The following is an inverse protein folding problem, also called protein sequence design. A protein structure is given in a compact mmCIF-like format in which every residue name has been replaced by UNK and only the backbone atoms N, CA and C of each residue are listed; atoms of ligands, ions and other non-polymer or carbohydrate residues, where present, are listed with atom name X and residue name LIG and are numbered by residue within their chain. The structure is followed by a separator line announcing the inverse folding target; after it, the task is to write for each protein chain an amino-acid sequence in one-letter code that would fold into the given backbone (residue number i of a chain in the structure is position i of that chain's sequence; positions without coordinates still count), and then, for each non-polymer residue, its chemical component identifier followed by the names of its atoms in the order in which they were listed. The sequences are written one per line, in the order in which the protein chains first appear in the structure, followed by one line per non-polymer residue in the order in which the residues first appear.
data_IF_457860096632
#
_entry.id   IF_457860096632
#
_cell.length_a   1.000
_cell.length_b   1.000
_cell.length_c   1.000
_cell.angle_alpha   90.00
_cell.angle_beta   90.00
_cell.angle_gamma   90.00
#
_symmetry.space_group_name_H-M   'P 1'
#
loop_
_entity.id
_entity.type
_entity.pdbx_description
1 polymer ?
#
# COMPACT_ATOMS: atom_id res chain seq x y z
N UNK A 1 1.61 87.74 -11.46
CA UNK A 1 2.17 87.34 -10.43
C UNK A 1 1.97 85.92 -9.70
N UNK A 2 2.79 85.54 -9.41
CA UNK A 2 4.22 85.62 -9.78
C UNK A 2 4.37 83.46 -10.24
N UNK A 3 5.65 82.72 -10.50
CA UNK A 3 7.10 83.25 -10.58
C UNK A 3 8.23 82.62 -10.81
N UNK A 4 8.89 82.78 -12.05
CA UNK A 4 9.94 81.93 -12.26
C UNK A 4 10.66 81.00 -11.25
N UNK A 5 10.88 79.63 -11.77
CA UNK A 5 12.42 79.80 -11.98
C UNK A 5 12.44 79.06 -13.23
N UNK A 6 13.62 78.40 -14.16
CA UNK A 6 14.07 77.80 -15.07
C UNK A 6 15.70 77.54 -14.28
N UNK A 7 16.52 76.26 -14.31
CA UNK A 7 17.69 75.98 -15.00
C UNK A 7 17.58 74.39 -14.96
N UNK A 8 17.97 74.00 -16.67
CA UNK A 8 19.06 73.97 -17.28
C UNK A 8 20.15 73.35 -16.24
N UNK A 9 21.08 72.30 -16.51
CA UNK A 9 21.55 71.56 -17.26
C UNK A 9 22.18 70.04 -17.27
N UNK A 10 22.05 69.43 -18.47
CA UNK A 10 23.24 67.97 -18.37
C UNK A 10 24.10 68.11 -17.65
N UNK A 11 24.97 67.36 -17.01
CA UNK A 11 26.29 66.99 -17.67
C UNK A 11 26.52 65.60 -16.62
N UNK A 12 27.52 63.90 -17.54
CA UNK A 12 27.71 63.35 -16.93
C UNK A 12 28.60 63.20 -16.05
N UNK A 13 28.94 62.36 -15.07
CA UNK A 13 30.12 62.71 -14.02
C UNK A 13 30.16 60.91 -14.01
N UNK A 14 30.83 59.75 -14.40
CA UNK A 14 31.17 59.08 -14.27
C UNK A 14 32.21 58.84 -12.44
N UNK A 15 31.85 58.20 -11.88
CA UNK A 15 32.95 58.07 -10.83
C UNK A 15 32.33 56.91 -9.82
N UNK A 16 32.63 55.60 -9.90
CA UNK A 16 32.98 54.68 -9.12
C UNK A 16 31.71 54.22 -7.52
N UNK A 17 31.55 52.99 -7.70
CA UNK A 17 31.75 52.07 -6.37
C UNK A 17 30.42 52.20 -5.61
N UNK A 18 29.87 50.94 -5.59
CA UNK A 18 29.31 50.39 -4.49
C UNK A 18 28.08 49.23 -4.83
N UNK A 19 28.64 48.11 -4.76
CA UNK A 19 28.70 46.86 -5.34
C UNK A 19 27.43 46.42 -4.35
N UNK A 20 26.53 47.10 -4.03
CA UNK A 20 25.58 46.46 -3.09
C UNK A 20 24.11 47.51 -2.60
N UNK A 21 23.22 47.99 -3.28
CA UNK A 21 21.95 48.65 -2.90
C UNK A 21 21.43 49.10 -4.01
N UNK A 22 19.61 48.08 -4.19
CA UNK A 22 18.59 48.48 -4.65
C UNK A 22 18.22 48.64 -6.02
N UNK A 23 16.82 47.84 -5.88
CA UNK A 23 16.11 47.65 -7.45
C UNK A 23 15.82 46.86 -8.18
N UNK A 24 15.47 45.62 -7.46
CA UNK A 24 14.45 44.71 -8.32
C UNK A 24 12.80 45.10 -8.21
N UNK A 25 12.40 46.30 -8.42
CA UNK A 25 10.53 46.44 -8.01
C UNK A 25 10.56 46.51 -10.10
N UNK A 26 9.57 45.54 -10.07
CA UNK A 26 9.01 45.31 -11.52
C UNK A 26 9.42 44.37 -12.96
N UNK A 27 9.45 43.22 -12.51
CA UNK A 27 9.18 42.48 -13.44
C UNK A 27 8.10 41.41 -13.18
N UNK A 28 7.38 41.51 -11.94
CA UNK A 28 6.72 39.89 -11.79
C UNK A 28 5.25 39.92 -12.30
N UNK A 29 5.24 39.03 -13.67
CA UNK A 29 4.16 39.42 -14.62
C UNK A 29 4.05 37.68 -14.28
N UNK A 30 3.17 37.47 -12.89
CA UNK A 30 2.57 36.59 -12.97
C UNK A 30 1.96 35.92 -14.21
N UNK A 31 2.73 35.03 -15.23
CA UNK A 31 1.89 34.46 -16.48
C UNK A 31 1.28 33.51 -15.48
N UNK A 32 0.02 33.28 -15.10
CA UNK A 32 -0.54 31.98 -14.32
C UNK A 32 -1.01 31.42 -15.44
N UNK A 33 0.16 30.57 -16.11
CA UNK A 33 -0.02 28.95 -16.74
C UNK A 33 -0.80 28.38 -16.33
N UNK A 34 -2.65 28.41 -16.73
CA UNK A 34 -3.16 27.80 -16.74
C UNK A 34 -2.92 26.57 -17.24
N UNK A 35 -2.44 25.46 -16.14
CA UNK A 35 -2.47 24.07 -17.04
C UNK A 35 -3.72 22.84 -17.11
N UNK A 36 -4.21 23.36 -17.74
CA UNK A 36 -5.43 22.59 -18.50
C UNK A 36 -5.10 21.00 -17.22
N UNK A 37 -6.26 20.32 -16.60
CA UNK A 37 -6.01 19.01 -16.32
C UNK A 37 -5.98 18.57 -17.15
N UNK A 38 -4.82 17.28 -17.37
CA UNK A 38 -5.23 16.39 -18.34
C UNK A 38 -6.49 15.94 -18.21
N UNK A 39 -7.00 15.14 -19.62
CA UNK A 39 -8.67 14.35 -19.60
C UNK A 39 -8.47 13.38 -18.50
N UNK A 40 -9.36 13.09 -18.16
CA UNK A 40 -9.64 12.08 -16.98
C UNK A 40 -9.12 12.40 -15.18
N UNK A 41 -8.35 13.95 -15.19
CA UNK A 41 -7.91 14.34 -14.13
C UNK A 41 -8.88 14.97 -13.53
N UNK A 42 -9.70 15.42 -13.63
CA UNK A 42 -10.84 16.02 -13.15
C UNK A 42 -12.21 15.55 -13.81
N UNK A 43 -13.17 15.49 -12.49
CA UNK A 43 -14.63 14.69 -13.25
C UNK A 43 -15.57 15.58 -14.28
N UNK A 44 -15.10 16.89 -14.02
CA UNK A 44 -15.81 17.76 -15.05
C UNK A 44 -15.35 17.80 -16.56
N UNK A 45 -14.01 16.59 -16.87
CA UNK A 45 -13.81 16.16 -17.92
C UNK A 45 -14.28 14.88 -18.56
N UNK A 46 -15.11 14.08 -17.46
CA UNK A 46 -15.78 12.65 -17.80
C UNK A 46 -16.96 12.74 -18.42
N UNK A 47 -17.80 13.13 -19.62
CA UNK A 47 -19.11 13.03 -19.76
C UNK A 47 -20.17 12.14 -18.83
N UNK A 48 -20.86 13.31 -18.37
CA UNK A 48 -22.41 12.34 -18.12
C UNK A 48 -22.43 11.10 -18.82
N UNK A 49 -23.08 10.10 -18.11
CA UNK A 49 -23.96 8.76 -18.66
C UNK A 49 -25.02 9.55 -19.52
N UNK A 50 -24.36 8.42 -20.60
CA UNK A 50 -25.46 9.03 -21.99
C UNK A 50 -25.89 7.55 -22.58
N UNK A 51 -26.89 7.33 -23.17
CA UNK A 51 -27.44 6.32 -24.19
C UNK A 51 -26.77 6.27 -25.81
N UNK A 52 -26.04 5.53 -25.98
CA UNK A 52 -25.36 5.64 -27.13
C UNK A 52 -26.38 6.04 -28.48
N UNK A 53 -25.45 7.18 -29.24
CA UNK A 53 -26.45 7.17 -30.86
C UNK A 53 -26.38 6.55 -31.26
N UNK A 54 -25.96 5.27 -31.71
CA UNK A 54 -26.23 4.18 -32.55
C UNK A 54 -25.82 2.96 -31.72
N UNK A 55 -26.81 1.73 -32.27
CA UNK A 55 -25.95 0.14 -31.85
C UNK A 55 -24.68 0.10 -32.87
N UNK A 56 -24.61 0.97 -33.92
CA UNK A 56 -23.31 0.16 -34.78
C UNK A 56 -21.57 1.22 -34.53
N UNK A 57 -21.29 1.34 -35.48
CA UNK A 57 -19.84 1.86 -34.97
C UNK A 57 -19.56 3.24 -33.52
N UNK A 58 -18.75 3.84 -33.28
CA UNK A 58 -18.37 4.65 -32.30
C UNK A 58 -18.21 5.82 -33.26
N UNK A 59 -19.40 7.10 -33.11
CA UNK A 59 -19.05 8.37 -33.87
C UNK A 59 -17.54 8.98 -33.20
N UNK A 60 -17.04 10.29 -33.52
CA UNK A 60 -15.51 10.61 -33.80
C UNK A 60 -15.98 11.52 -32.19
N UNK A 61 -17.11 11.50 -31.02
CA UNK A 61 -17.32 12.00 -30.04
C UNK A 61 -17.62 10.77 -28.94
N UNK A 62 -17.97 9.89 -29.56
CA UNK A 62 -18.31 8.58 -28.27
C UNK A 62 -16.53 8.24 -28.30
N UNK A 63 -15.91 8.01 -29.56
CA UNK A 63 -14.60 7.79 -29.38
C UNK A 63 -13.55 8.62 -28.52
N UNK A 64 -13.61 10.05 -28.44
CA UNK A 64 -12.88 10.83 -27.86
C UNK A 64 -13.66 10.87 -25.81
N UNK A 65 -15.15 10.50 -25.84
CA UNK A 65 -15.69 10.12 -24.88
C UNK A 65 -15.01 8.50 -24.03
N UNK A 66 -14.91 7.80 -24.81
CA UNK A 66 -14.17 6.53 -24.46
C UNK A 66 -12.70 6.52 -23.80
N UNK A 67 -11.95 8.00 -24.62
CA UNK A 67 -10.54 8.02 -24.48
C UNK A 67 -10.73 8.86 -23.03
N UNK A 68 -11.37 9.49 -22.82
CA UNK A 68 -11.78 10.22 -21.01
C UNK A 68 -12.08 9.37 -20.46
N UNK A 69 -12.69 8.60 -20.54
CA UNK A 69 -13.19 7.54 -19.63
C UNK A 69 -12.05 6.44 -19.30
N UNK A 70 -11.26 6.31 -20.19
CA UNK A 70 -10.66 4.91 -19.53
C UNK A 70 -9.27 6.12 -19.09
N UNK A 71 -9.05 7.63 -19.34
CA UNK A 71 -8.07 8.04 -18.51
C UNK A 71 -8.56 8.12 -17.30
N UNK A 72 -9.62 8.39 -16.84
CA UNK A 72 -10.24 8.63 -15.68
C UNK A 72 -10.12 7.45 -14.85
N UNK A 73 -10.29 6.18 -15.44
CA UNK A 73 -10.31 4.78 -14.86
C UNK A 73 -8.69 4.33 -14.26
N UNK A 74 -7.79 5.05 -15.32
CA UNK A 74 -6.33 4.98 -15.55
C UNK A 74 -5.97 5.90 -14.42
N UNK A 75 -6.29 7.20 -14.20
CA UNK A 75 -6.21 8.04 -13.43
C UNK A 75 -6.25 7.33 -11.80
N UNK A 76 -7.09 6.67 -11.48
CA UNK A 76 -7.21 5.90 -10.22
C UNK A 76 -6.40 5.44 -9.50
N UNK A 77 -5.29 4.46 -10.27
CA UNK A 77 -4.12 3.82 -10.11
C UNK A 77 -2.88 5.35 -9.19
N UNK A 78 -2.75 6.27 -10.38
CA UNK A 78 -2.00 7.33 -10.07
C UNK A 78 -2.52 8.07 -8.57
N UNK A 79 -3.92 8.00 -8.63
CA UNK A 79 -3.95 9.56 -7.50
C UNK A 79 -3.57 8.25 -6.02
N UNK A 80 -3.88 6.95 -6.04
CA UNK A 80 -2.60 6.03 -4.70
C UNK A 80 -1.64 6.64 -4.70
N UNK A 81 -0.93 6.82 -5.45
CA UNK A 81 0.60 7.59 -5.63
C UNK A 81 0.70 8.78 -4.97
N UNK A 82 -0.25 9.83 -5.71
CA UNK A 82 0.02 10.89 -5.37
C UNK A 82 -0.75 11.49 -3.84
N UNK A 83 -1.30 10.17 -3.50
CA UNK A 83 -2.23 10.48 -1.52
C UNK A 83 -0.74 10.37 -0.92
N UNK A 84 -0.23 8.48 -1.51
CA UNK A 84 1.10 8.03 -0.36
C UNK A 84 1.94 9.67 -0.15
N UNK A 85 2.50 9.94 -1.71
CA UNK A 85 3.27 11.10 -1.58
C UNK A 85 2.58 12.10 -0.79
N UNK A 86 1.56 12.84 -0.49
CA UNK A 86 1.23 13.98 -0.21
C UNK A 86 0.96 13.68 1.28
N UNK A 87 0.74 12.26 1.35
CA UNK A 87 0.79 12.14 3.76
C UNK A 87 2.01 12.04 3.58
N UNK A 88 2.90 11.40 3.02
CA UNK A 88 4.31 11.46 3.53
C UNK A 88 5.15 13.02 3.50
N UNK A 89 4.83 14.00 2.61
CA UNK A 89 5.21 15.28 2.53
C UNK A 89 4.22 16.00 3.41
N UNK A 90 3.53 15.84 3.94
CA UNK A 90 2.38 16.45 5.35
C UNK A 90 2.93 15.96 6.56
N UNK A 91 3.37 14.69 6.44
CA UNK A 91 4.12 14.15 7.93
C UNK A 91 5.28 14.38 7.89
N UNK A 92 6.42 14.63 7.00
CA UNK A 92 8.22 15.13 7.25
C UNK A 92 7.81 16.70 7.43
N UNK A 93 6.80 17.19 7.08
CA UNK A 93 7.17 18.81 6.77
C UNK A 93 6.37 19.12 7.87
N UNK A 94 5.58 18.91 8.61
CA UNK A 94 4.77 19.00 10.08
C UNK A 94 3.62 19.94 9.25
N UNK A 95 2.79 19.44 8.44
CA UNK A 95 2.38 20.39 8.32
C UNK A 95 0.51 20.55 9.05
N UNK A 96 0.41 19.63 9.25
CA UNK A 96 -0.68 19.27 10.60
C UNK A 96 -0.35 20.05 11.61
N UNK A 97 0.80 20.69 11.68
CA UNK A 97 1.14 21.27 13.18
C UNK A 97 0.45 22.42 13.99
N UNK A 98 -0.43 23.15 13.18
CA UNK A 98 -1.18 24.03 13.34
C UNK A 98 -2.76 23.63 13.93
N UNK A 99 -3.19 22.81 13.27
CA UNK A 99 -4.40 21.90 13.24
C UNK A 99 -4.78 21.23 14.54
N UNK A 100 -3.56 19.69 14.14
CA UNK A 100 -3.52 18.99 15.71
C UNK A 100 -1.94 18.36 15.61
N UNK A 101 -1.68 18.07 16.42
CA UNK A 101 -0.65 17.51 16.71
C UNK A 101 -0.20 16.16 16.64
N UNK A 102 -1.20 15.09 16.55
CA UNK A 102 -1.54 13.93 16.48
C UNK A 102 -1.71 13.71 15.14
N UNK A 103 -0.44 13.62 13.90
CA UNK A 103 -0.41 13.41 12.55
C UNK A 103 -1.98 12.00 12.29
N UNK A 104 -1.72 11.51 12.63
CA UNK A 104 -2.81 10.03 12.01
C UNK A 104 -4.42 10.69 12.71
N UNK A 105 -4.47 10.82 13.62
CA UNK A 105 -6.00 11.41 14.38
C UNK A 105 -6.44 12.96 13.22
N UNK A 106 -5.37 13.72 12.83
CA UNK A 106 -5.81 14.77 11.68
C UNK A 106 -6.27 14.21 10.52
N UNK A 107 -5.45 12.72 10.34
CA UNK A 107 -6.19 12.24 8.66
C UNK A 107 -6.90 11.80 8.79
N UNK A 108 -7.51 11.39 9.78
CA UNK A 108 -8.50 10.55 10.09
C UNK A 108 -9.67 11.17 10.09
N UNK A 109 -9.78 12.34 10.63
CA UNK A 109 -10.38 13.50 10.62
C UNK A 109 -11.22 14.35 9.66
N UNK A 110 -9.93 14.22 8.97
CA UNK A 110 -9.88 14.92 7.94
C UNK A 110 -10.34 14.58 6.48
N UNK A 111 -10.12 13.20 6.39
CA UNK A 111 -10.09 12.15 4.65
C UNK A 111 -11.05 10.94 5.07
N UNK A 112 -11.12 10.68 6.63
CA UNK A 112 -11.88 9.01 7.23
C UNK A 112 -10.54 8.02 6.35
N UNK A 113 -9.22 8.32 6.33
CA UNK A 113 -8.17 7.41 6.37
C UNK A 113 -7.79 6.96 7.68
N UNK A 114 -8.02 5.54 7.81
CA UNK A 114 -7.75 4.34 8.89
C UNK A 114 -5.73 4.88 8.70
N UNK A 115 -5.52 4.76 10.16
CA UNK A 115 -3.59 4.91 9.85
C UNK A 115 -3.14 3.73 9.52
N UNK A 116 -3.42 2.27 9.34
CA UNK A 116 -3.00 1.36 8.73
C UNK A 116 -3.28 1.84 7.10
N UNK A 117 -4.25 2.03 6.18
CA UNK A 117 -4.05 2.87 5.14
C UNK A 117 -3.33 4.16 4.71
N UNK A 118 -3.10 4.88 5.77
CA UNK A 118 -2.13 5.91 5.68
C UNK A 118 -0.97 5.33 5.90
N UNK A 119 0.21 4.69 6.06
CA UNK A 119 0.65 4.04 6.57
C UNK A 119 1.59 3.15 5.39
N UNK A 120 0.56 2.27 4.86
CA UNK A 120 0.37 1.81 3.33
C UNK A 120 1.03 2.65 2.39
N UNK A 121 0.06 3.58 2.44
CA UNK A 121 -0.25 4.43 0.73
C UNK A 121 1.49 5.47 1.24
N UNK A 122 1.80 5.69 2.27
CA UNK A 122 3.04 6.23 2.31
C UNK A 122 3.88 5.30 1.82
N UNK A 123 4.18 4.48 2.34
CA UNK A 123 5.22 2.92 1.74
C UNK A 123 4.93 2.55 0.81
N UNK A 124 4.01 2.74 -0.19
CA UNK A 124 4.00 1.76 -1.54
C UNK A 124 4.31 2.77 -2.39
N UNK A 125 4.20 4.31 -2.68
CA UNK A 125 4.17 4.99 -3.33
C UNK A 125 5.50 5.48 -3.85
N UNK A 126 6.35 5.29 -3.46
CA UNK A 126 7.72 4.84 -4.25
C UNK A 126 7.97 4.17 -5.52
N UNK A 127 7.29 2.66 -4.74
CA UNK A 127 7.41 1.66 -5.97
C UNK A 127 6.61 2.14 -7.03
N UNK A 128 5.08 2.88 -6.62
CA UNK A 128 3.95 2.63 -7.41
C UNK A 128 4.68 4.06 -8.45
N UNK A 129 4.87 5.09 -7.83
CA UNK A 129 5.83 5.97 -9.26
C UNK A 129 6.71 5.95 -9.70
N UNK A 130 7.56 5.13 -9.13
CA UNK A 130 8.65 4.57 -10.42
C UNK A 130 8.07 3.68 -11.26
N UNK A 131 7.31 2.46 -10.67
CA UNK A 131 6.85 1.78 -11.93
C UNK A 131 5.35 2.97 -13.09
N UNK A 132 5.19 3.66 -12.69
CA UNK A 132 4.19 4.15 -13.65
C UNK A 132 5.04 5.20 -14.36
N UNK A 133 6.58 6.06 -13.91
CA UNK A 133 7.34 6.77 -14.45
C UNK A 133 7.80 5.61 -15.49
N UNK A 134 8.09 4.42 -15.65
CA UNK A 134 8.19 3.54 -16.50
C UNK A 134 7.11 3.12 -17.60
N UNK A 135 6.35 3.66 -17.15
CA UNK A 135 4.99 3.20 -18.24
C UNK A 135 4.26 2.48 -17.52
N UNK A 136 4.49 1.59 -16.65
CA UNK A 136 3.34 0.39 -16.23
C UNK A 136 2.20 1.24 -15.32
N UNK A 137 1.15 0.08 -15.25
CA UNK A 137 0.17 0.52 -14.75
C UNK A 137 -0.39 -0.28 -13.83
N UNK A 138 0.60 -0.88 -12.60
CA UNK A 138 0.19 -1.80 -11.59
C UNK A 138 -0.67 -1.59 -10.47
N UNK A 139 -1.82 -2.70 -10.45
CA UNK A 139 -2.96 -2.28 -9.78
C UNK A 139 -2.36 -2.00 -7.77
N UNK A 140 -2.97 -1.68 -7.04
CA UNK A 140 -2.30 -1.51 -5.08
C UNK A 140 -1.67 -3.03 -5.59
N UNK A 141 -2.79 -3.87 -5.50
CA UNK A 141 -2.25 -5.45 -5.16
C UNK A 141 -0.73 -5.74 -5.33
N UNK A 142 -0.27 -5.47 -6.86
CA UNK A 142 0.92 -5.98 -7.23
C UNK A 142 2.27 -4.72 -6.80
N UNK A 143 1.79 -3.80 -6.57
CA UNK A 143 3.08 -2.70 -5.71
C UNK A 143 3.03 -3.03 -3.86
N UNK A 144 2.02 -3.79 -3.28
CA UNK A 144 2.21 -3.74 -2.23
C UNK A 144 2.87 -5.35 -1.89
N UNK A 145 2.94 -5.90 -3.18
CA UNK A 145 3.50 -7.40 -2.82
C UNK A 145 5.15 -6.55 -3.04
N UNK A 146 5.28 -5.98 -4.41
CA UNK A 146 6.80 -5.60 -4.42
C UNK A 146 7.39 -4.60 -3.33
N UNK A 147 6.71 -3.88 -2.53
CA UNK A 147 7.08 -3.01 -1.15
C UNK A 147 7.45 -3.86 -0.38
N UNK A 148 6.79 -5.45 -0.11
CA UNK A 148 7.38 -5.94 0.47
C UNK A 148 9.04 -6.68 0.19
N UNK A 149 8.95 -6.90 -0.96
CA UNK A 149 10.78 -7.12 -1.65
C UNK A 149 11.41 -5.63 -1.28
N UNK A 150 11.00 -4.60 -1.26
CA UNK A 150 11.58 -3.49 -1.04
C UNK A 150 12.18 -3.44 0.37
N UNK A 151 11.51 -3.76 0.91
CA UNK A 151 11.40 -3.97 2.78
C UNK A 151 12.67 -4.76 3.30
N UNK A 152 12.60 -5.89 2.74
CA UNK A 152 13.48 -6.66 2.55
C UNK A 152 15.33 -6.34 1.71
N UNK A 153 14.92 -5.62 0.85
CA UNK A 153 15.97 -5.66 0.01
C UNK A 153 15.92 -3.39 -0.58
N UNK A 154 15.29 -2.99 -1.33
CA UNK A 154 15.88 -1.89 -1.84
C UNK A 154 14.35 -1.69 -2.86
N UNK A 155 14.28 -0.37 -3.40
CA UNK A 155 13.49 -0.03 -3.87
C UNK A 155 13.71 -0.52 -5.13
N UNK A 156 14.95 -0.47 -5.84
CA UNK A 156 15.62 -0.50 -7.19
C UNK A 156 15.38 -2.20 -7.92
N UNK A 157 15.70 -3.16 -6.33
CA UNK A 157 15.16 -4.62 -6.74
C UNK A 157 14.04 -4.35 -6.77
N UNK A 158 12.90 -3.98 -6.31
CA UNK A 158 11.36 -4.23 -5.98
C UNK A 158 10.80 -4.02 -7.85
N UNK A 159 11.40 -2.70 -8.27
CA UNK A 159 11.41 -2.22 -9.33
C UNK A 159 11.80 -2.72 -10.40
N UNK A 160 12.51 -3.33 -10.10
CA UNK A 160 13.27 -4.73 -11.49
C UNK A 160 12.29 -5.64 -11.64
N UNK A 161 12.07 -6.67 -10.61
CA UNK A 161 11.40 -7.35 -10.44
C UNK A 161 10.12 -7.15 -11.14
N UNK A 162 9.44 -6.53 -11.32
CA UNK A 162 8.11 -6.12 -11.36
C UNK A 162 8.35 -5.78 -12.98
N UNK A 163 9.26 -4.66 -13.32
CA UNK A 163 9.50 -4.46 -14.70
C UNK A 163 9.89 -5.79 -15.57
N UNK A 164 10.53 -6.40 -14.52
CA UNK A 164 11.08 -7.98 -15.72
C UNK A 164 10.17 -8.56 -15.87
N UNK A 165 8.48 -9.05 -14.84
CA UNK A 165 7.72 -9.98 -14.87
C UNK A 165 6.79 -8.88 -16.02
N UNK A 166 6.48 -7.98 -16.28
CA UNK A 166 5.90 -7.21 -17.22
C UNK A 166 6.22 -6.92 -18.81
N UNK A 167 7.80 -7.41 -18.55
CA UNK A 167 8.14 -7.20 -20.21
C UNK A 167 8.11 -8.97 -20.62
N UNK A 168 8.21 -9.51 -19.86
CA UNK A 168 8.52 -11.53 -20.11
C UNK A 168 7.04 -12.26 -19.84
N UNK A 169 6.29 -11.26 -19.61
CA UNK A 169 4.87 -12.08 -19.77
C UNK A 169 3.87 -10.90 -20.45
N UNK A 170 2.74 -11.64 -21.30
CA UNK A 170 1.65 -10.62 -21.75
C UNK A 170 0.75 -10.16 -20.60
N UNK A 171 0.17 -10.91 -19.94
CA UNK A 171 -0.09 -9.86 -19.12
C UNK A 171 -0.09 -10.47 -17.07
N UNK A 172 0.21 -9.10 -16.66
CA UNK A 172 0.47 -9.63 -15.40
C UNK A 172 -0.51 -9.72 -14.25
N UNK A 173 -0.83 -10.49 -13.64
CA UNK A 173 -1.95 -11.52 -12.84
C UNK A 173 -1.56 -11.12 -11.71
N UNK A 174 -2.08 -11.11 -10.13
CA UNK A 174 -1.85 -11.34 -9.09
C UNK A 174 -1.32 -12.40 -8.92
N UNK A 175 -1.81 -13.95 -9.12
CA UNK A 175 -1.10 -14.79 -8.95
C UNK A 175 0.18 -14.85 -9.29
N UNK A 176 0.78 -14.24 -10.92
CA UNK A 176 1.76 -14.30 -11.44
C UNK A 176 3.01 -13.63 -10.43
N UNK A 177 2.51 -12.35 -9.90
CA UNK A 177 3.45 -11.59 -9.16
C UNK A 177 3.87 -12.41 -7.67
N UNK A 178 2.70 -12.65 -6.96
CA UNK A 178 2.95 -13.77 -5.37
C UNK A 178 3.68 -14.78 -5.69
N UNK A 179 3.46 -15.76 -6.81
CA UNK A 179 4.17 -16.68 -7.10
C UNK A 179 5.85 -16.32 -7.70
N UNK A 180 6.39 -15.47 -8.10
CA UNK A 180 7.12 -14.71 -8.43
C UNK A 180 8.44 -14.61 -7.83
N UNK A 181 7.41 -13.44 -6.76
CA UNK A 181 7.82 -12.81 -5.56
C UNK A 181 7.93 -14.17 -4.43
N UNK A 182 7.34 -15.32 -4.66
CA UNK A 182 7.44 -16.36 -3.45
C UNK A 182 8.47 -17.39 -3.98
N UNK A 183 8.83 -17.46 -4.90
CA UNK A 183 9.76 -18.04 -5.98
C UNK A 183 11.28 -17.86 -5.25
N UNK A 184 11.07 -16.61 -5.66
CA UNK A 184 12.38 -15.57 -5.46
C UNK A 184 12.62 -15.73 -4.16
N UNK A 185 12.19 -15.98 -3.12
CA UNK A 185 12.19 -16.37 -2.11
C UNK A 185 12.74 -14.71 -1.27
N UNK A 186 13.78 -15.44 0.36
CA UNK A 186 15.04 -13.78 0.65
C UNK A 186 15.76 -14.13 -0.33
N UNK A 187 15.83 -12.57 0.05
CA UNK A 187 16.75 -11.88 -1.45
C UNK A 187 17.26 -11.04 0.00
N UNK A 188 19.09 -10.64 -0.05
CA UNK A 188 19.98 -10.28 0.82
C UNK A 188 19.85 -8.95 0.51
N UNK A 189 20.29 -7.90 1.50
CA UNK A 189 19.80 -6.18 1.55
C UNK A 189 20.83 -5.72 -0.06
N UNK A 190 21.99 -6.37 0.02
CA UNK A 190 22.91 -5.67 -0.65
C UNK A 190 22.33 -6.62 -2.64
N UNK A 191 21.21 -7.25 -2.94
CA UNK A 191 21.20 -7.90 -4.02
C UNK A 191 21.10 -6.79 -5.25
N UNK A 192 21.84 -7.44 -6.18
CA UNK A 192 22.02 -6.53 -7.19
C UNK A 192 20.55 -6.94 -8.43
N UNK A 193 20.00 -5.67 -8.80
CA UNK A 193 18.88 -5.69 -9.32
C UNK A 193 19.12 -6.26 -10.53
N UNK A 194 20.20 -6.49 -11.52
CA UNK A 194 20.16 -6.89 -12.60
C UNK A 194 20.34 -8.86 -12.40
N UNK A 195 21.42 -9.19 -11.21
CA UNK A 195 20.51 -10.72 -11.21
C UNK A 195 19.78 -10.94 -10.49
N UNK A 196 18.85 -10.27 -9.68
CA UNK A 196 17.51 -10.60 -9.34
C UNK A 196 16.29 -10.35 -10.62
N UNK A 197 16.52 -10.02 -11.37
CA UNK A 197 15.89 -9.99 -12.78
C UNK A 197 16.42 -10.84 -13.61
N UNK A 198 17.62 -11.74 -13.84
CA UNK A 198 17.99 -12.73 -14.10
C UNK A 198 17.40 -13.77 -13.74
N UNK A 199 17.15 -13.78 -12.53
CA UNK A 199 16.54 -15.12 -11.72
C UNK A 199 14.84 -14.76 -12.08
N UNK A 200 14.06 -13.48 -11.82
CA UNK A 200 13.13 -13.97 -12.40
C UNK A 200 12.60 -14.26 -13.42
N UNK A 201 13.52 -13.94 -15.13
CA UNK A 201 13.54 -14.34 -16.04
C UNK A 201 13.51 -15.83 -16.41
N UNK A 202 14.32 -16.78 -15.73
CA UNK A 202 14.97 -17.93 -15.59
C UNK A 202 13.37 -18.76 -14.60
N UNK A 203 13.01 -18.54 -13.77
CA UNK A 203 11.74 -18.47 -13.14
C UNK A 203 10.32 -18.24 -14.13
N UNK A 204 10.07 -17.20 -14.91
CA UNK A 204 9.09 -17.35 -16.10
C UNK A 204 9.56 -18.22 -17.37
N UNK A 205 10.73 -18.14 -17.48
CA UNK A 205 11.44 -19.80 -18.46
C UNK A 205 10.60 -21.02 -18.21
N UNK A 206 11.11 -21.43 -16.73
CA UNK A 206 11.00 -22.98 -16.38
C UNK A 206 9.51 -23.43 -16.62
N UNK A 207 9.33 -24.31 -17.57
CA UNK A 207 8.16 -25.11 -17.73
C UNK A 207 7.70 -25.98 -16.43
N UNK A 208 6.46 -25.67 -16.63
CA UNK A 208 6.09 -25.73 -15.03
C UNK A 208 5.76 -26.77 -15.09
N UNK A 209 7.09 -27.62 -13.74
CA UNK A 209 7.08 -29.15 -13.25
C UNK A 209 5.65 -29.51 -12.41
N UNK A 210 5.16 -30.02 -13.66
CA UNK A 210 3.58 -30.43 -13.05
C UNK A 210 4.04 -31.58 -11.85
N UNK A 211 3.27 -30.77 -10.54
CA UNK A 211 3.69 -31.83 -9.35
C UNK A 211 2.69 -33.04 -9.78
N UNK A 212 2.75 -34.29 -10.37
CA UNK A 212 2.25 -35.55 -9.92
C UNK A 212 1.93 -35.45 -8.87
N UNK A 213 0.35 -35.62 -8.89
CA UNK A 213 -0.35 -35.79 -7.66
C UNK A 213 -1.70 -35.68 -8.75
N UNK A 214 -2.11 -36.89 -9.48
CA UNK A 214 -3.34 -37.40 -9.64
C UNK A 214 -3.00 -38.78 -9.20
N UNK A 215 -3.28 -39.38 -8.09
CA UNK A 215 -3.60 -40.94 -8.07
C UNK A 215 -5.15 -40.31 -6.81
N UNK A 216 -6.10 -40.80 -7.72
CA UNK A 216 -7.81 -41.16 -7.13
C UNK A 216 -7.48 -42.77 -6.73
N UNK A 217 -7.89 -42.72 -4.80
CA UNK A 217 -8.09 -43.99 -4.59
C UNK A 217 -9.12 -43.69 -3.53
N UNK A 218 -10.65 -44.02 -3.87
CA UNK A 218 -11.75 -44.21 -3.43
C UNK A 218 -11.55 -45.65 -2.54
N UNK A 219 -11.33 -45.84 -1.55
CA UNK A 219 -11.41 -47.25 -0.70
C UNK A 219 -11.24 -47.45 0.67
N UNK A 220 -12.54 -47.29 1.02
CA UNK A 220 -12.37 -47.58 2.70
C UNK A 220 -12.77 -48.88 2.55
N UNK A 221 -11.73 -50.15 2.94
CA UNK A 221 -12.31 -50.52 4.39
C UNK A 221 -11.12 -51.22 5.85
N UNK A 222 -11.51 -50.16 7.01
CA UNK A 222 -12.18 -51.20 8.14
C UNK A 222 -11.24 -52.11 8.83
N UNK A 223 -11.61 -51.64 10.47
CA UNK A 223 -10.14 -52.11 11.37
C UNK A 223 -10.84 -53.48 11.85
N UNK A 224 -10.14 -53.99 12.03
CA UNK A 224 -9.90 -54.84 13.37
C UNK A 224 -8.72 -56.47 13.29
N UNK A 225 -8.03 -56.45 13.92
CA UNK A 225 -7.98 -57.44 14.83
C UNK A 225 -5.75 -58.11 14.30
N UNK A 226 -5.39 -58.18 15.04
CA UNK A 226 -4.79 -59.08 15.89
C UNK A 226 -3.26 -59.20 14.81
N UNK A 227 -2.04 -59.01 15.52
CA UNK A 227 -1.40 -59.37 16.37
C UNK A 227 -0.31 -61.03 16.17
N UNK A 228 1.18 -60.50 15.87
CA UNK A 228 2.45 -61.17 16.75
C UNK A 228 3.17 -61.25 16.24
N UNK A 229 4.46 -60.49 16.92
CA UNK A 229 5.84 -60.83 16.90
C UNK A 229 6.11 -61.63 15.99
N UNK A 230 7.72 -60.35 15.76
CA UNK A 230 9.22 -60.81 15.81
C UNK A 230 9.96 -60.27 15.99
N UNK A 231 11.14 -60.28 16.53
CA UNK A 231 12.07 -59.89 17.45
C UNK A 231 13.51 -59.51 16.25
N UNK A 232 13.80 -58.48 15.39
CA UNK A 232 15.12 -57.94 15.79
C UNK A 232 15.74 -56.94 15.08
N UNK A 233 16.27 -56.01 15.96
CA UNK A 233 16.85 -54.98 15.32
C UNK A 233 17.47 -54.17 14.70
N UNK A 234 17.01 -53.30 13.87
CA UNK A 234 17.94 -52.00 12.84
C UNK A 234 16.97 -50.53 13.46
N UNK A 235 18.17 -49.84 14.29
CA UNK A 235 17.77 -48.58 14.41
C UNK A 235 17.31 -47.79 13.05
N UNK A 236 16.49 -47.19 12.94
CA UNK A 236 16.31 -45.97 12.30
C UNK A 236 15.45 -44.72 13.15
N UNK A 237 15.98 -43.82 13.61
CA UNK A 237 15.47 -42.81 14.23
C UNK A 237 13.72 -42.34 13.84
N UNK A 238 13.01 -43.00 14.47
CA UNK A 238 11.45 -42.03 14.49
C UNK A 238 11.52 -40.68 15.39
N UNK A 239 11.91 -39.56 14.51
CA UNK A 239 11.14 -38.92 15.46
C UNK A 239 9.90 -38.62 16.61
N UNK A 240 10.78 -38.22 18.04
CA UNK A 240 10.06 -38.65 19.36
C UNK A 240 8.51 -37.67 19.05
N UNK A 241 7.30 -38.19 18.48
CA UNK A 241 6.42 -37.43 19.43
C UNK A 241 6.40 -38.13 20.63
N UNK A 242 6.83 -36.77 20.99
CA UNK A 242 6.42 -36.74 22.65
C UNK A 242 5.06 -36.33 22.60
N UNK A 243 4.12 -37.50 23.10
CA UNK A 243 3.29 -37.18 24.47
C UNK A 243 2.68 -35.76 24.19
N UNK A 244 1.27 -34.88 23.18
CA UNK A 244 0.95 -33.36 23.71
C UNK A 244 1.09 -33.68 25.46
N UNK A 245 1.91 -32.39 25.59
CA UNK A 245 1.31 -31.94 27.57
C UNK A 245 -0.32 -31.98 27.28
N UNK A 246 -0.57 -32.38 28.12
CA UNK A 246 -2.48 -32.57 28.53
C UNK A 246 -2.54 -30.92 29.23
N UNK A 247 -1.39 -30.57 29.33
CA UNK A 247 -1.72 -29.21 29.83
C UNK A 247 -1.22 -28.10 28.64
N UNK A 248 -0.39 -28.59 28.10
CA UNK A 248 -0.19 -27.58 26.36
C UNK A 248 -1.50 -27.87 25.40
N UNK A 249 -2.34 -28.84 25.35
CA UNK A 249 -3.57 -28.99 25.00
C UNK A 249 -4.88 -28.24 25.49
N UNK A 250 -5.08 -28.04 26.89
CA UNK A 250 -5.85 -27.48 27.22
C UNK A 250 -5.41 -26.05 27.09
N UNK A 251 -4.31 -25.19 27.19
CA UNK A 251 -4.44 -23.70 26.99
C UNK A 251 -4.46 -23.55 25.62
N UNK A 252 -4.10 -24.11 24.51
CA UNK A 252 -4.00 -24.23 23.30
C UNK A 252 -5.66 -24.03 22.45
N UNK A 253 -6.85 -24.81 23.44
CA UNK A 253 -7.94 -24.83 23.03
C UNK A 253 -8.75 -23.11 23.62
N UNK A 254 -7.98 -22.86 25.20
CA UNK A 254 -8.44 -21.77 26.10
C UNK A 254 -8.18 -20.73 24.85
N UNK A 255 -7.07 -20.50 23.99
CA UNK A 255 -6.67 -19.85 23.43
C UNK A 255 -7.49 -19.84 21.98
N UNK A 256 -7.73 -20.68 21.69
CA UNK A 256 -8.63 -20.66 20.60
C UNK A 256 -10.48 -20.27 21.31
N UNK A 257 -10.46 -20.70 22.19
CA UNK A 257 -11.89 -19.65 22.52
C UNK A 257 -11.66 -18.69 22.75
N UNK A 258 -10.46 -18.13 23.17
CA UNK A 258 -10.37 -16.38 23.14
C UNK A 258 -10.53 -16.00 21.97
N UNK A 259 -9.88 -16.27 21.53
CA UNK A 259 -10.05 -15.66 19.70
C UNK A 259 -11.25 -15.85 19.10
N UNK A 260 -12.52 -16.99 19.45
CA UNK A 260 -13.47 -16.92 18.97
C UNK A 260 -14.46 -15.86 19.59
N UNK A 261 -13.83 -16.02 20.77
CA UNK A 261 -15.21 -14.68 21.57
C UNK A 261 -14.85 -13.24 21.07
N UNK A 262 -13.46 -13.00 20.56
CA UNK A 262 -12.85 -12.09 20.56
C UNK A 262 -13.54 -12.05 18.97
N UNK A 263 -13.55 -12.55 18.13
CA UNK A 263 -14.08 -12.29 16.67
C UNK A 263 -15.62 -12.22 16.68
N UNK A 264 -16.21 -12.59 17.51
CA UNK A 264 -17.50 -12.29 17.86
C UNK A 264 -17.89 -10.84 18.58
N UNK A 265 -17.24 -10.73 19.81
CA UNK A 265 -16.91 -9.07 19.85
C UNK A 265 -16.54 -8.29 19.06
N UNK A 266 -15.70 -8.84 18.11
CA UNK A 266 -15.16 -7.76 17.16
C UNK A 266 -16.75 -7.25 15.86
N UNK A 267 -17.16 -8.35 15.87
CA UNK A 267 -18.39 -8.47 14.75
C UNK A 267 -19.44 -7.45 15.10
N UNK A 268 -19.66 -7.27 16.40
CA UNK A 268 -21.19 -6.65 17.20
C UNK A 268 -20.14 -5.31 17.80
N UNK A 269 -19.25 -4.89 18.00
CA UNK A 269 -18.47 -3.50 18.39
C UNK A 269 -18.05 -3.19 16.90
N UNK A 270 -19.06 -2.23 16.00
CA UNK A 270 -19.06 -1.43 15.11
C UNK A 270 -18.45 0.02 15.23
N UNK A 271 -17.41 0.75 14.77
CA UNK A 271 -17.40 1.85 15.25
C UNK A 271 -18.38 3.24 14.98
N UNK A 272 -20.16 2.87 13.80
CA UNK A 272 -21.42 3.10 13.80
C UNK A 272 -21.89 2.81 15.36
N UNK A 273 -21.99 2.24 15.73
CA UNK A 273 -22.46 1.64 17.12
C UNK A 273 -21.96 2.13 18.23
N UNK A 274 -20.51 2.02 18.18
CA UNK A 274 -20.16 3.05 19.49
C UNK A 274 -20.35 4.89 19.57
N UNK A 275 -20.10 4.75 18.20
CA UNK A 275 -20.48 6.30 17.55
C UNK A 275 -21.86 7.23 18.22
N UNK A 276 -22.93 6.00 17.66
CA UNK A 276 -24.36 6.58 18.23
C UNK A 276 -24.14 6.23 19.71
N UNK A 277 -23.98 5.36 20.06
CA UNK A 277 -24.25 5.02 21.93
C UNK A 277 -23.49 6.55 22.60
N UNK A 278 -22.09 6.84 22.00
CA UNK A 278 -21.49 7.75 22.65
C UNK A 278 -22.13 9.52 22.62
N UNK A 279 -23.00 9.52 21.57
CA UNK A 279 -23.62 10.46 20.86
C UNK A 279 -25.52 10.59 21.97
N UNK A 280 -25.85 9.15 22.05
CA UNK A 280 -27.16 9.14 22.58
C UNK A 280 -26.76 9.59 24.22
N UNK A 281 -26.11 8.63 24.94
CA UNK A 281 -25.57 8.33 26.08
C UNK A 281 -24.02 8.68 26.27
N UNK A 282 -23.37 9.85 26.64
CA UNK A 282 -21.70 9.73 26.56
C UNK A 282 -21.45 9.18 27.95
N UNK A 283 -22.22 9.21 28.77
CA UNK A 283 -21.76 9.27 31.04
C UNK A 283 -21.74 7.66 30.80
N UNK A 284 -22.58 7.00 29.96
CA UNK A 284 -22.77 5.58 30.23
C UNK A 284 -21.61 4.84 28.89
N UNK A 285 -21.60 5.60 27.48
CA UNK A 285 -20.60 4.98 26.57
C UNK A 285 -19.35 5.00 26.82
N UNK A 286 -19.14 6.00 27.11
CA UNK A 286 -17.45 6.60 27.32
C UNK A 286 -17.06 5.59 28.19
N UNK A 287 -17.55 5.38 29.27
CA UNK A 287 -16.55 4.45 30.49
C UNK A 287 -16.98 2.86 30.12
N UNK A 288 -17.72 2.22 29.20
CA UNK A 288 -17.52 1.11 28.60
C UNK A 288 -16.24 0.61 27.67
N UNK A 289 -16.37 2.03 26.96
CA UNK A 289 -15.58 2.02 25.32
C UNK A 289 -14.20 2.16 26.38
N UNK A 290 -13.93 2.57 27.35
CA UNK A 290 -12.29 2.54 27.96
C UNK A 290 -12.37 1.16 28.52
N UNK A 291 -13.13 0.63 29.36
CA UNK A 291 -12.98 -0.47 30.14
C UNK A 291 -12.74 -1.75 28.99
N UNK A 292 -13.80 -2.11 27.90
CA UNK A 292 -13.35 -2.77 26.58
C UNK A 292 -11.90 -2.49 26.21
N UNK A 293 -11.54 -1.12 26.05
CA UNK A 293 -9.98 -0.75 25.41
C UNK A 293 -9.07 -1.35 26.36
N UNK A 294 -9.28 -1.25 28.04
CA UNK A 294 -8.48 -1.64 29.03
C UNK A 294 -8.07 -3.29 29.29
N UNK A 295 -9.06 -3.77 28.94
CA UNK A 295 -8.94 -5.18 28.97
C UNK A 295 -8.50 -5.75 27.10
N UNK A 296 -8.37 -5.09 26.39
CA UNK A 296 -7.65 -5.72 24.93
C UNK A 296 -6.36 -5.60 25.63
N UNK A 297 -5.86 -4.15 25.75
CA UNK A 297 -4.50 -4.02 25.69
C UNK A 297 -4.31 -4.79 27.21
N UNK A 298 -5.25 -5.61 27.94
CA UNK A 298 -4.64 -6.88 28.97
C UNK A 298 -4.39 -7.79 28.09
N UNK A 299 -5.20 -8.38 27.32
CA UNK A 299 -5.00 -9.42 26.50
C UNK A 299 -3.59 -9.41 25.22
N UNK A 300 -3.47 -8.45 25.21
CA UNK A 300 -2.01 -7.74 23.96
C UNK A 300 -1.44 -8.17 25.14
N UNK A 301 -0.81 -7.36 26.52
CA UNK A 301 0.66 -8.06 27.24
C UNK A 301 0.78 -9.28 27.73
N UNK A 302 -0.68 -10.33 27.71
CA UNK A 302 -0.74 -11.78 28.19
C UNK A 302 0.18 -12.55 26.72
N UNK A 303 -0.75 -12.00 25.65
CA UNK A 303 0.01 -12.60 24.46
C UNK A 303 1.41 -12.40 23.81
N UNK A 304 1.79 -11.06 24.19
CA UNK A 304 3.33 -10.49 23.69
C UNK A 304 4.27 -11.24 24.15
N UNK A 305 4.12 -12.38 25.20
CA UNK A 305 5.25 -13.23 26.10
C UNK A 305 5.39 -14.56 24.70
N UNK A 306 6.42 -13.90 24.08
CA UNK A 306 7.56 -14.82 23.27
C UNK A 306 7.01 -15.77 22.80
N UNK A 307 6.97 -15.10 21.34
CA UNK A 307 6.76 -15.43 19.60
C UNK A 307 8.62 -16.08 19.49
N UNK A 308 9.05 -17.63 19.41
CA UNK A 308 10.43 -17.85 19.41
C UNK A 308 11.18 -16.92 17.90
N UNK A 309 11.85 -16.17 18.25
CA UNK A 309 12.31 -15.89 16.64
C UNK A 309 12.61 -16.78 15.71
N UNK A 310 12.01 -16.45 14.96
CA UNK A 310 12.54 -17.26 13.52
C UNK A 310 14.00 -17.26 13.58
N UNK A 311 14.96 -18.50 13.74
CA UNK A 311 16.34 -18.75 13.13
C UNK A 311 15.79 -19.30 11.63
#
# INVERSE_FOLDING_TARGET
MGLFDVDEEAQQGQGAGGLFGGGLAAAAGAASVVVKPLPGTSLALIPAPYQPHSEDELSDQERADLEACKAGVDNLRNAFWIAGKSFETMSVAKLHREENPNYAAWVWDTWEVSESQLYRLIDEWRVGEALANLGHKPPESHVRAMTELRRQTNDKVAITVYDTIARCSPRVTGELVEKVVGDLGFLPKDAKPADVGRRVRELLEAPEKKSDADEKNDGVPDISSLGDDSPNGESSQKPSNSKADPLATKDIERLQNTLASLQEAAKKVNKSAARRAVEAQPDIAVPLIQEIGSLLQQIDRAVAIRLPKAE
#
